data_IF_857369103917
#
_entry.id   IF_857369103917
#
_cell.length_a   1.000
_cell.length_b   1.000
_cell.length_c   1.000
_cell.angle_alpha   90.00
_cell.angle_beta   90.00
_cell.angle_gamma   90.00
#
_symmetry.space_group_name_H-M   'P 1'
#
loop_
_entity.id
_entity.type
_entity.pdbx_description
1 polymer ?
#
# COMPACT_ATOMS: atom_id res chain seq x y z
N UNK A 1 17.94 10.39 8.14
CA UNK A 1 17.20 9.86 7.21
C UNK A 1 15.79 10.10 7.72
N UNK A 2 14.90 10.43 6.80
CA UNK A 2 13.47 11.01 7.50
C UNK A 2 12.57 10.40 6.14
N UNK A 3 11.81 9.41 7.49
CA UNK A 3 10.74 8.22 6.33
C UNK A 3 9.38 8.97 6.35
N UNK A 4 8.79 8.92 5.51
CA UNK A 4 7.33 9.09 5.18
C UNK A 4 6.17 8.40 4.93
N UNK A 5 5.22 8.18 5.55
CA UNK A 5 4.27 7.34 5.44
C UNK A 5 3.27 7.73 4.13
N UNK A 6 3.22 6.85 3.26
CA UNK A 6 2.37 6.45 1.60
C UNK A 6 1.13 6.02 2.13
N UNK A 7 -0.55 7.19 2.35
CA UNK A 7 -1.66 6.53 2.77
C UNK A 7 -2.35 6.85 0.95
N UNK A 8 -3.39 6.11 0.75
CA UNK A 8 -3.97 5.86 -0.55
C UNK A 8 -5.39 7.78 0.21
N UNK A 9 -5.47 8.56 -0.75
CA UNK A 9 -6.15 9.09 -1.17
C UNK A 9 -8.21 8.72 -1.27
N UNK A 10 -8.89 8.23 0.14
CA UNK A 10 -10.12 7.78 -0.59
C UNK A 10 -11.28 8.67 -1.00
N UNK A 11 -11.28 10.15 -1.01
CA UNK A 11 -12.10 10.86 -1.25
C UNK A 11 -11.59 11.55 -2.87
N UNK A 12 -13.16 11.09 -3.27
CA UNK A 12 -12.90 11.88 -5.13
C UNK A 12 -12.34 10.97 -6.12
N UNK A 13 -11.71 9.76 -5.46
CA UNK A 13 -11.07 8.91 -6.74
C UNK A 13 -11.61 7.60 -6.43
N UNK A 14 -11.70 6.44 -7.93
CA UNK A 14 -12.36 5.67 -8.04
C UNK A 14 -11.96 4.56 -7.38
N UNK A 15 -12.19 3.33 -6.89
CA UNK A 15 -12.06 2.76 -5.80
C UNK A 15 -12.32 1.03 -6.68
N UNK A 16 -11.67 -0.01 -6.43
CA UNK A 16 -11.31 -1.30 -7.19
C UNK A 16 -12.17 -2.45 -6.07
N UNK A 17 -12.47 -3.23 -6.72
CA UNK A 17 -13.03 -4.75 -6.05
C UNK A 17 -13.27 -5.79 -7.00
N UNK A 18 -13.52 -7.01 -6.60
CA UNK A 18 -13.60 -7.74 -7.02
C UNK A 18 -14.29 -7.38 -7.77
N UNK A 19 -14.75 -8.21 -9.08
CA UNK A 19 -16.36 -8.72 -9.73
C UNK A 19 -17.76 -9.37 -9.18
N UNK A 20 -18.44 -9.06 -9.48
CA UNK A 20 -19.76 -9.42 -8.94
C UNK A 20 -19.70 -10.87 -9.01
N UNK A 21 -20.00 -12.09 -8.17
CA UNK A 21 -20.15 -13.24 -7.80
C UNK A 21 -18.06 -14.15 -7.34
N UNK A 22 -17.26 -13.39 -7.60
CA UNK A 22 -15.91 -13.44 -6.77
C UNK A 22 -15.81 -13.45 -5.49
N UNK A 23 -15.18 -14.26 -4.25
CA UNK A 23 -14.98 -14.12 -3.24
C UNK A 23 -13.49 -13.83 -3.06
N UNK A 24 -13.43 -12.86 -1.95
CA UNK A 24 -12.03 -12.99 -1.34
C UNK A 24 -11.37 -14.46 -0.78
N UNK A 25 -12.35 -15.04 -0.65
CA UNK A 25 -11.62 -16.65 -0.08
C UNK A 25 -10.87 -17.16 -1.54
N UNK A 26 -11.58 -17.24 -2.49
CA UNK A 26 -10.76 -17.53 -4.29
C UNK A 26 -9.55 -16.81 -4.15
N UNK A 27 -9.51 -15.61 -4.17
CA UNK A 27 -8.68 -14.69 -4.31
C UNK A 27 -7.50 -14.40 -2.98
N UNK A 28 -7.45 -15.47 -2.10
CA UNK A 28 -6.24 -15.35 -1.08
C UNK A 28 -4.62 -14.78 -1.78
N UNK A 29 -4.65 -14.58 -3.25
CA UNK A 29 -3.47 -14.13 -3.99
C UNK A 29 -3.56 -12.53 -3.79
N UNK A 30 -4.76 -11.66 -3.51
CA UNK A 30 -5.13 -10.42 -3.15
C UNK A 30 -4.38 -10.20 -1.30
N UNK A 31 -4.36 -11.20 -0.82
CA UNK A 31 -4.13 -11.02 0.64
C UNK A 31 -2.60 -10.87 0.53
N UNK A 32 -2.21 -9.27 1.31
CA UNK A 32 -0.69 -9.35 1.51
C UNK A 32 -0.22 -9.95 2.53
N UNK A 33 0.72 -10.72 2.62
CA UNK A 33 1.62 -11.41 3.79
C UNK A 33 2.96 -10.38 3.93
N UNK A 34 3.51 -9.74 3.13
CA UNK A 34 5.18 -10.14 2.78
C UNK A 34 5.45 -10.79 1.70
N UNK A 35 5.47 -11.60 0.81
CA UNK A 35 6.27 -12.79 0.82
C UNK A 35 5.93 -12.05 -1.34
N UNK A 36 6.52 -12.52 -1.90
CA UNK A 36 6.89 -12.28 -3.53
C UNK A 36 5.82 -13.26 -4.05
N UNK A 37 5.07 -12.62 -4.72
CA UNK A 37 3.50 -12.97 -5.47
C UNK A 37 3.76 -13.37 -7.18
N UNK A 38 5.34 -13.40 -7.57
CA UNK A 38 5.77 -13.54 -9.32
C UNK A 38 4.96 -14.50 -9.93
N UNK A 39 5.69 -15.58 -8.70
CA UNK A 39 5.78 -17.21 -9.57
C UNK A 39 4.16 -17.53 -9.17
N UNK A 40 3.54 -17.32 -8.36
CA UNK A 40 1.93 -17.64 -7.67
C UNK A 40 1.25 -16.80 -8.29
N UNK A 41 1.41 -15.22 -8.70
CA UNK A 41 0.34 -14.78 -9.17
C UNK A 41 -0.88 -15.03 -10.20
N UNK A 42 -1.95 -15.35 -9.86
CA UNK A 42 -2.71 -15.45 -10.34
C UNK A 42 -3.88 -14.10 -10.60
N UNK A 43 -3.82 -13.70 -12.07
CA UNK A 43 -4.54 -12.25 -11.94
C UNK A 43 -6.34 -11.97 -11.62
N UNK A 44 -7.11 -11.29 -10.78
CA UNK A 44 -8.66 -11.50 -10.51
C UNK A 44 -8.43 -10.63 -11.31
N UNK A 45 -10.17 -10.63 -11.83
CA UNK A 45 -11.00 -9.85 -12.61
C UNK A 45 -11.33 -9.01 -11.38
N UNK A 46 -10.76 -7.34 -11.42
CA UNK A 46 -11.59 -6.17 -10.57
C UNK A 46 -12.50 -5.50 -11.83
N UNK A 47 -13.48 -5.12 -10.79
CA UNK A 47 -14.05 -4.30 -11.37
C UNK A 47 -13.97 -2.90 -10.35
N UNK A 48 -14.31 -1.88 -11.20
CA UNK A 48 -14.63 -0.34 -10.19
C UNK A 48 -16.28 -0.93 -8.82
N UNK A 49 -15.74 -0.19 -7.83
CA UNK A 49 -16.45 -0.46 -6.74
C UNK A 49 -17.25 0.24 -7.01
N UNK A 50 -18.88 0.14 -6.84
CA UNK A 50 -19.84 0.91 -6.67
C UNK A 50 -20.77 0.55 -5.58
N UNK A 51 -20.89 1.79 -4.80
CA UNK A 51 -22.32 1.68 -3.67
C UNK A 51 -23.44 3.14 -3.59
N UNK A 52 -24.69 2.29 -3.11
CA UNK A 52 -25.84 3.16 -2.72
C UNK A 52 -25.67 4.90 -3.11
N UNK A 53 -24.35 5.32 -1.96
CA UNK A 53 -24.03 6.87 -1.92
C UNK A 53 -22.73 7.20 -2.36
N UNK A 54 -22.12 6.04 -3.50
CA UNK A 54 -21.08 6.97 -4.35
C UNK A 54 -21.48 7.05 -5.59
N UNK A 55 -22.39 8.08 -6.06
CA UNK A 55 -22.97 7.37 -7.56
C UNK A 55 -21.32 8.22 -8.23
N UNK A 56 -20.59 7.25 -8.55
CA UNK A 56 -19.38 7.69 -9.02
C UNK A 56 -18.51 8.71 -8.72
N UNK A 57 -17.05 8.53 -7.62
CA UNK A 57 -16.00 9.40 -7.84
C UNK A 57 -15.26 9.30 -9.55
N UNK A 58 -15.42 10.34 -10.10
CA UNK A 58 -15.08 10.50 -11.51
C UNK A 58 -13.80 10.26 -11.79
N UNK A 59 -12.51 10.82 -10.67
CA UNK A 59 -11.99 10.81 -10.66
C UNK A 59 -10.51 9.46 -11.01
N UNK A 60 -10.21 8.99 -12.03
CA UNK A 60 -9.50 7.53 -12.22
C UNK A 60 -8.02 8.40 -12.19
N UNK A 61 -7.25 8.28 -10.59
CA UNK A 61 -6.33 8.42 -10.13
C UNK A 61 -5.15 7.46 -10.49
N UNK A 62 -4.05 8.16 -10.20
CA UNK A 62 -2.32 7.36 -10.30
C UNK A 62 -2.26 5.66 -9.10
N UNK A 63 -3.29 6.68 -7.81
CA UNK A 63 -2.96 5.57 -7.04
C UNK A 63 -4.07 4.91 -6.52
N UNK A 64 -4.88 4.17 -6.47
CA UNK A 64 -6.45 3.69 -6.32
C UNK A 64 -6.33 2.58 -4.83
N UNK A 65 -7.07 2.65 -3.98
CA UNK A 65 -7.84 1.57 -3.32
C UNK A 65 -8.31 0.63 -4.19
N UNK A 66 -8.21 -0.83 -3.34
CA UNK A 66 -8.67 -1.83 -3.74
C UNK A 66 -9.39 -2.56 -2.25
N UNK A 67 -10.47 -2.93 -2.23
CA UNK A 67 -11.73 -3.17 -1.38
C UNK A 67 -11.13 -4.26 -0.84
N UNK A 68 -9.62 -4.93 -1.06
CA UNK A 68 -9.31 -5.46 -0.14
C UNK A 68 -7.78 -5.10 0.86
N UNK A 69 -7.70 -3.76 1.00
CA UNK A 69 -6.73 -3.06 1.77
C UNK A 69 -5.27 -3.03 0.92
N UNK A 70 -5.29 -3.46 -0.41
CA UNK A 70 -3.92 -2.96 -1.55
C UNK A 70 -4.28 -2.11 -1.71
N UNK A 71 -2.99 -1.55 -3.31
CA UNK A 71 -2.92 -0.36 -3.65
C UNK A 71 -2.89 -0.57 -5.09
N UNK A 72 -3.58 0.30 -5.67
CA UNK A 72 -3.63 -0.55 -7.46
C UNK A 72 -2.81 0.88 -7.76
N UNK A 73 -2.29 0.55 -8.81
CA UNK A 73 -1.23 1.39 -9.61
C UNK A 73 -2.31 1.57 -10.88
N UNK A 74 -2.30 3.00 -11.52
CA UNK A 74 -2.60 3.33 -13.10
C UNK A 74 -1.21 2.38 -14.35
N UNK A 75 -1.31 2.45 -15.38
CA UNK A 75 -0.04 2.12 -16.15
C UNK A 75 0.64 3.51 -15.85
N UNK A 76 0.89 5.11 -16.06
CA UNK A 76 1.51 5.66 -15.75
C UNK A 76 2.44 5.60 -14.59
N UNK A 77 1.74 5.66 -13.48
CA UNK A 77 2.13 5.69 -11.84
C UNK A 77 3.13 3.87 -12.16
N UNK A 78 2.91 3.02 -12.49
CA UNK A 78 3.59 1.76 -12.39
C UNK A 78 4.91 2.37 -13.85
N UNK A 79 5.09 2.77 -14.48
CA UNK A 79 6.03 3.50 -15.55
C UNK A 79 7.11 3.93 -15.34
N UNK A 80 6.30 5.18 -14.21
CA UNK A 80 7.14 6.00 -13.36
C UNK A 80 8.12 5.50 -12.35
N UNK A 81 7.43 4.68 -11.34
CA UNK A 81 7.77 3.98 -10.19
C UNK A 81 8.75 2.63 -10.51
N UNK A 82 8.49 1.57 -11.50
CA UNK A 82 8.63 0.37 -11.86
C UNK A 82 10.32 0.30 -11.33
N UNK A 83 11.36 1.30 -11.75
CA UNK A 83 12.71 1.16 -11.46
C UNK A 83 13.05 1.20 -10.64
N UNK A 84 12.40 2.16 -9.98
CA UNK A 84 12.63 2.54 -8.40
C UNK A 84 12.14 1.59 -7.06
N UNK A 85 11.30 1.12 -7.45
CA UNK A 85 10.63 0.17 -6.22
C UNK A 85 10.97 -1.26 -6.75
N UNK A 86 12.03 -2.33 -7.65
CA UNK A 86 11.65 -2.97 -8.44
C UNK A 86 12.55 -3.90 -7.16
N UNK A 87 13.58 -3.38 -6.59
CA UNK A 87 14.04 -4.36 -5.55
C UNK A 87 13.36 -4.78 -3.72
N UNK A 88 12.30 -3.63 -4.23
CA UNK A 88 11.37 -3.22 -3.07
C UNK A 88 9.74 -3.70 -2.55
N UNK A 89 9.60 -3.69 -3.82
CA UNK A 89 8.20 -4.02 -4.52
C UNK A 89 8.25 -4.48 -5.81
N UNK A 90 6.41 -5.37 -5.76
CA UNK A 90 6.15 -6.01 -7.10
C UNK A 90 4.89 -5.26 -7.83
N UNK A 91 4.69 -5.41 -9.04
CA UNK A 91 3.72 -4.83 -9.75
C UNK A 91 3.18 -6.10 -10.07
N UNK A 92 1.86 -6.58 -9.65
CA UNK A 92 1.29 -7.47 -9.88
C UNK A 92 0.26 -7.09 -10.97
N UNK A 93 0.25 -7.13 -12.29
CA UNK A 93 -0.69 -6.90 -13.43
C UNK A 93 -2.18 -7.59 -12.90
N UNK A 94 -3.61 -6.69 -13.30
CA UNK A 94 -4.53 -6.93 -13.28
C UNK A 94 -5.41 -5.95 -14.24
N UNK A 95 -6.68 -7.01 -14.95
CA UNK A 95 -7.34 -6.14 -15.71
C UNK A 95 -8.55 -5.71 -15.21
N UNK A 96 -8.93 -4.53 -15.59
CA UNK A 96 -9.91 -3.53 -15.15
C UNK A 96 -10.73 -3.17 -16.14
N UNK A 97 -11.92 -3.70 -16.97
CA UNK A 97 -13.08 -3.34 -17.99
C UNK A 97 -11.92 -3.32 -19.24
N UNK A 98 -10.47 -4.29 -19.26
CA UNK A 98 -10.25 -4.31 -20.38
C UNK A 98 -8.75 -3.31 -20.63
N UNK A 99 -8.71 -2.81 -19.16
CA UNK A 99 -7.52 -2.01 -19.12
C UNK A 99 -6.26 -2.88 -17.87
N UNK A 100 -5.12 -2.46 -18.17
CA UNK A 100 -4.17 -3.12 -17.38
C UNK A 100 -3.68 -1.70 -16.26
N UNK A 101 -4.11 -2.69 -14.82
CA UNK A 101 -3.27 -1.74 -13.85
C UNK A 101 -2.53 -3.11 -12.96
N UNK A 102 -1.91 -2.33 -12.43
CA UNK A 102 -1.19 -2.80 -11.42
C UNK A 102 -1.04 -2.73 -9.32
N UNK A 103 -1.60 -4.14 -9.03
CA UNK A 103 -0.97 -4.16 -7.99
C UNK A 103 0.05 -3.71 -7.12
N UNK A 104 0.18 -3.01 -6.18
CA UNK A 104 1.51 -3.16 -5.97
C UNK A 104 1.91 -3.83 -4.29
N UNK A 105 2.60 -5.01 -5.10
CA UNK A 105 3.06 -5.92 -3.52
C UNK A 105 4.59 -5.21 -2.71
N UNK A 106 4.18 -4.84 -1.67
CA UNK A 106 5.48 -4.21 -1.23
C UNK A 106 6.37 -5.01 -0.18
N UNK A 107 7.31 -6.15 -0.76
CA UNK A 107 7.96 -7.61 -0.49
C UNK A 107 9.26 -6.67 0.50
N UNK A 108 9.29 -5.37 0.44
CA UNK A 108 10.23 -4.98 2.07
C UNK A 108 9.73 -4.72 3.44
N UNK A 109 10.09 -5.79 3.91
CA UNK A 109 9.57 -6.03 5.10
C UNK A 109 10.81 -6.03 6.15
N UNK A 110 11.16 -4.29 6.99
CA UNK A 110 11.72 -4.27 7.59
C UNK A 110 11.65 -4.24 9.62
N UNK A 111 12.78 -4.77 10.41
CA UNK A 111 12.53 -4.92 12.10
C UNK A 111 12.86 -3.37 12.30
N UNK A 112 12.18 -2.39 12.35
CA UNK A 112 13.30 -0.75 12.72
C UNK A 112 12.26 -0.64 13.95
N UNK A 113 11.14 -1.39 14.42
CA UNK A 113 10.90 -0.65 15.61
C UNK A 113 11.31 -0.91 17.01
N UNK A 114 11.81 -0.08 17.38
CA UNK A 114 12.17 -0.07 18.87
C UNK A 114 11.27 -0.13 19.41
N UNK A 115 10.97 -1.25 20.65
CA UNK A 115 10.17 -2.15 20.94
C UNK A 115 10.07 -1.25 22.89
N UNK A 116 11.50 -0.97 22.87
CA UNK A 116 11.51 0.08 24.59
C UNK A 116 10.92 1.26 24.97
N UNK A 117 10.77 1.42 23.77
CA UNK A 117 10.34 3.30 22.97
C UNK A 117 8.88 3.20 22.55
N UNK A 118 8.57 2.27 22.33
CA UNK A 118 7.43 2.36 21.21
C UNK A 118 6.13 2.20 22.25
N UNK A 119 4.68 2.42 22.67
CA UNK A 119 3.52 2.26 23.47
C UNK A 119 2.58 0.90 22.97
N UNK A 120 2.23 0.57 23.32
CA UNK A 120 1.90 -0.94 23.13
C UNK A 120 0.32 -0.85 23.83
N UNK A 121 -0.47 -0.99 23.31
CA UNK A 121 -2.20 -1.12 24.20
C UNK A 121 -1.64 -2.55 25.37
N UNK A 122 -2.18 -2.02 26.01
CA UNK A 122 -2.23 -3.08 27.63
C UNK A 122 -3.66 -3.32 27.50
N UNK A 123 -3.79 -4.79 27.35
CA UNK A 123 -5.39 -5.17 27.70
C UNK A 123 -5.56 -5.33 29.40
N UNK A 124 -6.94 -5.18 29.69
CA UNK A 124 -7.36 -5.78 31.16
C UNK A 124 -6.68 -6.75 32.06
N UNK A 125 -6.27 -7.63 30.90
CA UNK A 125 -5.98 -8.98 31.62
C UNK A 125 -4.12 -9.03 31.85
N UNK A 126 -3.41 -7.73 31.24
CA UNK A 126 -2.22 -7.84 31.30
C UNK A 126 -1.48 -8.39 30.07
N UNK A 127 -2.08 -8.39 28.99
CA UNK A 127 -1.84 -8.76 27.73
C UNK A 127 -1.11 -8.10 26.99
N UNK A 128 -0.57 -7.56 26.18
CA UNK A 128 0.32 -6.96 24.88
C UNK A 128 -0.58 -7.09 23.63
N UNK A 129 -1.25 -5.94 23.86
CA UNK A 129 -2.15 -5.90 22.55
C UNK A 129 -1.06 -5.36 20.96
N UNK A 130 -1.53 -4.55 19.98
CA UNK A 130 -1.16 -3.73 19.10
C UNK A 130 -0.43 -2.67 19.39
N UNK A 131 0.68 -2.29 18.85
CA UNK A 131 1.02 -0.91 19.14
C UNK A 131 0.43 0.19 18.76
N UNK A 132 0.15 1.19 19.42
CA UNK A 132 -0.17 2.44 19.37
C UNK A 132 0.19 3.78 18.62
N UNK A 133 1.37 3.45 19.41
CA UNK A 133 2.78 4.73 18.82
C UNK A 133 3.86 3.87 18.33
N UNK A 134 4.54 3.91 17.46
CA UNK A 134 5.86 2.88 17.02
C UNK A 134 7.03 4.81 17.25
N UNK A 135 8.35 3.71 17.93
CA UNK A 135 9.29 4.44 17.70
C UNK A 135 10.23 3.52 16.54
N UNK A 136 10.38 4.17 15.58
CA UNK A 136 11.15 3.75 14.25
C UNK A 136 12.43 4.17 14.48
N UNK A 137 13.58 3.36 14.29
CA UNK A 137 14.89 3.29 13.85
C UNK A 137 14.58 3.65 12.47
N UNK A 138 16.22 4.52 11.55
CA UNK A 138 16.10 5.01 10.50
C UNK A 138 16.53 3.62 9.62
N UNK A 139 15.43 3.38 8.14
CA UNK A 139 16.37 2.64 7.37
C UNK A 139 17.37 2.91 6.91
N UNK A 140 17.64 1.97 6.03
CA UNK A 140 18.96 2.23 5.29
C UNK A 140 18.05 3.12 4.00
N UNK A 141 19.09 3.49 2.99
CA UNK A 141 18.75 4.77 1.90
C UNK A 141 18.20 3.82 0.65
N UNK A 142 18.50 2.15 0.84
CA UNK A 142 18.06 1.84 -0.49
C UNK A 142 16.81 1.56 -0.06
N UNK A 143 16.07 1.42 0.95
CA UNK A 143 14.65 0.75 1.15
C UNK A 143 13.67 1.91 1.12
N UNK A 144 13.34 1.89 -0.51
CA UNK A 144 12.19 3.30 -1.60
C UNK A 144 11.90 2.87 -0.80
N UNK A 145 10.48 1.81 -0.52
CA UNK A 145 9.40 1.39 0.18
C UNK A 145 9.26 0.31 0.80
N UNK A 146 8.88 0.64 1.80
CA UNK A 146 8.81 -1.21 3.05
C UNK A 146 7.55 -0.77 3.77
N UNK A 147 7.44 -1.82 4.82
CA UNK A 147 6.80 -2.13 5.79
C UNK A 147 7.52 -2.73 7.16
N UNK A 148 6.84 -1.94 8.02
CA UNK A 148 7.42 -2.28 9.44
C UNK A 148 6.73 -3.58 9.87
N UNK A 149 7.39 -4.37 10.40
CA UNK A 149 7.50 -5.52 11.47
C UNK A 149 6.85 -4.91 12.38
N UNK A 150 5.30 -5.90 12.91
CA UNK A 150 4.61 -5.23 14.12
C UNK A 150 3.76 -3.77 14.34
N UNK A 151 3.88 -3.07 13.15
CA UNK A 151 3.13 -1.71 12.73
C UNK A 151 2.57 -1.81 11.49
N UNK A 152 2.23 -2.65 11.16
CA UNK A 152 1.34 -3.09 9.72
C UNK A 152 -0.07 -1.80 9.93
N UNK A 153 -0.91 -1.74 8.84
CA UNK A 153 -0.28 -1.89 7.40
C UNK A 153 -0.14 -1.20 6.92
N UNK A 154 0.59 -0.06 7.24
CA UNK A 154 1.49 1.19 6.37
C UNK A 154 2.36 1.00 6.33
N UNK A 155 2.79 1.67 5.01
CA UNK A 155 3.61 1.85 3.69
C UNK A 155 4.39 2.79 4.57
N UNK A 156 5.73 2.74 3.96
CA UNK A 156 6.57 3.61 4.63
C UNK A 156 7.26 4.19 3.22
N UNK A 157 7.80 5.29 2.67
CA UNK A 157 8.93 5.76 1.56
C UNK A 157 9.86 6.54 2.05
N UNK A 158 11.08 6.22 1.54
CA UNK A 158 11.86 7.45 1.54
C UNK A 158 11.91 8.75 0.46
N UNK A 159 12.82 9.43 1.02
CA UNK A 159 12.66 10.92 0.27
C UNK A 159 12.99 10.86 -1.13
N UNK A 160 13.52 10.14 -1.82
CA UNK A 160 14.01 9.68 -3.49
C UNK A 160 12.64 9.45 -4.06
N UNK A 161 11.68 8.50 -3.28
CA UNK A 161 10.47 8.06 -3.56
C UNK A 161 9.04 9.00 -3.62
N UNK A 162 9.13 9.42 -2.36
CA UNK A 162 8.23 11.20 -2.29
C UNK A 162 8.58 11.95 -3.22
N UNK A 163 9.84 12.90 -3.60
CA UNK A 163 10.45 13.84 -4.35
C UNK A 163 9.58 12.75 -5.69
N UNK A 164 10.24 11.53 -6.27
CA UNK A 164 9.40 11.34 -7.30
C UNK A 164 8.14 11.14 -7.99
N UNK A 165 7.21 11.19 -6.63
CA UNK A 165 5.81 10.87 -7.09
C UNK A 165 5.49 12.10 -6.65
N UNK A 166 6.03 12.80 -6.07
CA UNK A 166 5.02 14.83 -6.12
C UNK A 166 5.96 15.57 -7.34
N UNK A 167 6.93 15.56 -8.15
CA UNK A 167 7.40 15.41 -9.07
C UNK A 167 6.90 15.72 -10.60
N UNK A 168 6.35 13.97 -10.34
CA UNK A 168 6.04 13.55 -11.61
C UNK A 168 4.36 13.81 -11.93
N UNK A 169 3.56 14.70 -10.35
CA UNK A 169 2.10 15.21 -10.61
C UNK A 169 1.25 13.73 -10.57
N UNK A 170 1.98 12.71 -9.84
CA UNK A 170 0.86 11.61 -9.54
C UNK A 170 -0.34 11.67 -8.57
N UNK A 171 -1.30 11.39 -9.00
CA UNK A 171 -2.58 11.56 -7.72
C UNK A 171 -3.12 10.55 -7.06
N UNK A 172 -3.94 10.52 -6.52
CA UNK A 172 -4.70 9.48 -5.26
C UNK A 172 -3.58 8.99 -3.97
N UNK A 173 -2.44 9.43 -3.97
CA UNK A 173 -2.20 9.76 -2.50
C UNK A 173 -1.57 11.28 -1.51
N UNK A 174 -1.67 10.82 -0.49
CA UNK A 174 -1.25 11.11 1.02
C UNK A 174 0.28 10.94 0.96
N UNK A 175 1.05 12.16 1.31
CA UNK A 175 2.52 11.82 1.52
C UNK A 175 2.86 11.93 3.04
N UNK A 176 2.72 11.97 4.01
CA UNK A 176 2.98 13.05 5.18
C UNK A 176 4.59 11.79 6.16
N UNK A 177 5.43 12.93 6.54
CA UNK A 177 6.55 13.06 7.40
C UNK A 177 5.92 12.26 8.53
N UNK A 178 6.96 11.19 8.71
CA UNK A 178 6.79 10.43 10.00
C UNK A 178 7.50 10.63 11.06
N UNK A 179 7.17 11.30 12.22
CA UNK A 179 7.80 11.57 13.69
C UNK A 179 7.81 10.76 14.37
N UNK A 180 8.62 10.36 15.08
CA UNK A 180 9.15 9.03 16.76
C UNK A 180 8.29 10.05 17.13
N UNK A 181 7.15 9.61 18.11
CA UNK A 181 6.37 9.91 19.55
C UNK A 181 7.47 10.39 20.40
#
# INVERSE_FOLDING_TARGET
MMNYILTLEPKGFKELDLKPGSTYADNNCLRWNGDSKLNTWKSPELAWFKDEFNEDPDIDGDFLKFHGGATVLSTNAHRILQTLLKDSAEFLPVIVEGETRYLLNVTSVLDLMDKSKSTFKIYGNGQVGPCEHAYLNEPDIENTIFKVRGYLPRVFINEITKNQIENSGLTGVLIREYKNP
#
